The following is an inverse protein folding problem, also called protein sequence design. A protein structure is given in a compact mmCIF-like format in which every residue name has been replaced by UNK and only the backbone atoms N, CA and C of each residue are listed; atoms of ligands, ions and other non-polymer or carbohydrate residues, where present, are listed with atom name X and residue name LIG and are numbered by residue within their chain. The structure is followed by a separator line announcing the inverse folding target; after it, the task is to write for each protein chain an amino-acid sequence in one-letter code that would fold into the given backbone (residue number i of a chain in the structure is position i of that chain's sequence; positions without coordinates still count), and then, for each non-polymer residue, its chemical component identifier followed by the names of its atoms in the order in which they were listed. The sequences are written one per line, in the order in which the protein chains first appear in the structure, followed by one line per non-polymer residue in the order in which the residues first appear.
data_IF_090730962627
#
_entry.id   IF_090730962627
#
_cell.length_a   1.000
_cell.length_b   1.000
_cell.length_c   1.000
_cell.angle_alpha   90.00
_cell.angle_beta   90.00
_cell.angle_gamma   90.00
#
_symmetry.space_group_name_H-M   'P 1'
#
loop_
_entity.id
_entity.type
_entity.pdbx_description
1 polymer ?
#
# COMPACT_ATOMS: atom_id res chain seq x y z
N UNK A 1 -1.68 -15.75 4.22
CA UNK A 1 -2.66 -16.91 3.39
C UNK A 1 -3.43 -16.97 2.17
N UNK A 2 -4.47 -15.48 2.33
CA UNK A 2 -5.32 -15.07 1.08
C UNK A 2 -4.40 -15.26 -0.16
N UNK A 3 -3.71 -14.91 -0.40
CA UNK A 3 -3.04 -14.62 -1.31
C UNK A 3 -2.65 -15.93 -2.08
N UNK A 4 -1.86 -16.89 -1.35
CA UNK A 4 -1.67 -18.44 -1.51
C UNK A 4 -2.96 -18.92 -1.93
N UNK A 5 -3.92 -18.76 -1.71
CA UNK A 5 -4.83 -19.36 -1.92
C UNK A 5 -5.63 -18.85 -3.42
N UNK A 6 -5.44 -17.72 -3.97
CA UNK A 6 -5.51 -17.33 -5.06
C UNK A 6 -4.64 -17.46 -5.71
N UNK A 7 -3.41 -17.77 -5.66
CA UNK A 7 -2.73 -18.35 -6.59
C UNK A 7 -2.55 -19.58 -7.25
N UNK A 8 -3.44 -20.53 -5.91
CA UNK A 8 -3.74 -21.98 -6.18
C UNK A 8 -5.65 -22.05 -7.06
N UNK A 9 -5.80 -21.07 -7.41
CA UNK A 9 -6.89 -20.78 -7.75
C UNK A 9 -8.03 -21.27 -7.07
N UNK A 10 -8.07 -21.09 -5.74
CA UNK A 10 -9.09 -20.88 -4.99
C UNK A 10 -9.52 -20.28 -4.54
N UNK A 11 -9.93 -18.69 -5.17
CA UNK A 11 -11.17 -17.48 -5.15
C UNK A 11 -9.84 -16.55 -5.51
N UNK A 12 -11.04 -15.49 -4.84
CA UNK A 12 -10.33 -13.73 -5.08
C UNK A 12 -9.56 -13.61 -4.13
N UNK A 13 -8.38 -12.65 -3.99
CA UNK A 13 -7.81 -11.73 -2.72
C UNK A 13 -7.75 -9.99 -3.25
N UNK A 14 -8.04 -9.65 -2.09
CA UNK A 14 -8.01 -8.33 -2.62
C UNK A 14 -6.65 -7.69 -1.65
N UNK A 15 -5.63 -7.05 -2.55
CA UNK A 15 -4.27 -7.09 -1.24
C UNK A 15 -3.45 -5.74 -2.09
N UNK A 16 -2.58 -5.24 -1.55
CA UNK A 16 -1.82 -3.95 -1.90
C UNK A 16 -1.21 -4.62 -3.25
N UNK A 17 -1.00 -3.79 -4.45
CA UNK A 17 -0.73 -3.95 -5.90
C UNK A 17 0.99 -4.52 -6.01
N UNK A 18 1.29 -3.55 -5.02
CA UNK A 18 3.10 -3.41 -4.99
C UNK A 18 3.37 -4.92 -4.60
N UNK A 19 2.49 -5.13 -3.71
CA UNK A 19 3.12 -6.70 -3.19
C UNK A 19 3.14 -7.90 -3.63
N UNK A 20 1.48 -7.69 -4.83
CA UNK A 20 1.09 -9.14 -6.02
C UNK A 20 1.50 -8.54 -7.32
N UNK A 21 2.53 -7.42 -7.24
CA UNK A 21 3.06 -7.35 -8.80
C UNK A 21 4.11 -8.21 -9.19
N UNK A 22 4.77 -8.76 -8.33
CA UNK A 22 5.68 -9.61 -9.00
C UNK A 22 4.76 -10.78 -9.52
N UNK A 23 3.60 -11.31 -8.68
CA UNK A 23 3.01 -12.35 -8.99
C UNK A 23 2.28 -12.20 -10.31
N UNK A 24 1.46 -11.16 -10.28
CA UNK A 24 1.26 -10.56 -12.02
C UNK A 24 1.91 -11.01 -13.21
N UNK A 25 2.98 -10.15 -12.97
CA UNK A 25 4.47 -10.72 -13.81
C UNK A 25 4.78 -11.63 -14.50
N UNK A 26 4.50 -12.41 -13.41
CA UNK A 26 4.47 -14.00 -13.36
C UNK A 26 3.42 -14.12 -13.79
N UNK A 27 2.31 -14.29 -14.51
CA UNK A 27 0.89 -14.54 -14.78
C UNK A 27 0.16 -15.58 -13.77
N UNK A 28 0.59 -15.34 -12.50
CA UNK A 28 0.21 -16.42 -11.56
C UNK A 28 -1.45 -16.04 -10.92
N UNK A 29 -1.17 -14.33 -11.17
CA UNK A 29 -2.53 -13.66 -10.81
C UNK A 29 -2.86 -12.80 -11.43
N UNK A 30 -4.05 -12.26 -11.91
CA UNK A 30 -4.83 -11.55 -12.91
C UNK A 30 -5.22 -10.44 -12.18
N UNK A 31 -5.74 -9.16 -12.34
CA UNK A 31 -5.97 -8.21 -12.18
C UNK A 31 -7.71 -8.15 -12.21
N UNK A 32 -8.20 -7.73 -11.35
CA UNK A 32 -10.13 -7.60 -11.31
C UNK A 32 -10.07 -6.64 -11.11
N UNK A 33 -11.03 -6.09 -11.79
CA UNK A 33 -11.83 -4.60 -11.47
C UNK A 33 -10.91 -3.53 -11.55
N UNK A 34 -10.02 -3.36 -12.11
CA UNK A 34 -9.02 -2.04 -12.22
C UNK A 34 -9.97 -1.01 -12.31
N UNK A 35 -10.65 -0.88 -13.29
CA UNK A 35 -11.36 0.38 -13.81
C UNK A 35 -12.16 1.12 -12.26
N UNK A 36 -12.96 0.09 -11.18
CA UNK A 36 -13.89 0.22 -10.11
C UNK A 36 -12.87 0.47 -8.51
N UNK A 37 -11.40 0.04 -8.84
CA UNK A 37 -10.26 0.09 -7.78
C UNK A 37 -10.27 1.62 -7.30
N UNK A 38 -10.53 1.97 -6.15
CA UNK A 38 -10.16 3.51 -5.69
C UNK A 38 -8.30 3.39 -5.88
N UNK A 39 -7.69 4.24 -5.76
CA UNK A 39 -6.34 4.44 -5.98
C UNK A 39 -6.12 4.62 -4.53
N UNK A 40 -5.13 3.32 -4.11
CA UNK A 40 -5.02 3.52 -2.59
C UNK A 40 -4.42 4.88 -1.92
N UNK A 41 -5.02 5.19 -1.01
CA UNK A 41 -5.20 6.79 -0.17
C UNK A 41 -4.01 7.23 0.21
N UNK A 42 -2.33 6.59 0.20
CA UNK A 42 -1.40 6.29 0.66
C UNK A 42 -1.49 5.93 2.11
N UNK A 43 -0.23 5.41 2.85
CA UNK A 43 0.03 5.11 4.38
C UNK A 43 -0.44 6.77 4.91
N UNK A 44 -1.55 5.57 6.23
CA UNK A 44 -1.88 6.54 7.11
C UNK A 44 -0.98 5.76 8.40
N UNK A 45 -0.37 6.99 9.21
CA UNK A 45 0.45 7.26 10.56
C UNK A 45 -0.42 7.49 11.70
N UNK A 46 -1.28 6.13 12.23
CA UNK A 46 -2.13 5.97 13.54
C UNK A 46 -0.96 6.62 14.77
N UNK A 47 -1.09 8.09 14.93
CA UNK A 47 -0.85 8.00 16.20
C UNK A 47 -1.22 8.45 17.38
N UNK A 48 -1.06 8.33 19.04
CA UNK A 48 -2.05 9.30 19.88
C UNK A 48 -1.34 10.36 19.90
N UNK A 49 -1.99 11.51 19.98
CA UNK A 49 -1.79 12.79 19.98
C UNK A 49 -1.27 13.21 21.32
N UNK A 50 0.13 12.73 21.89
CA UNK A 50 0.61 13.05 23.12
C UNK A 50 0.77 14.87 23.08
N UNK A 51 0.21 14.87 24.69
CA UNK A 51 0.85 17.12 24.72
C UNK A 51 2.15 17.39 24.38
N UNK A 52 3.19 16.41 24.78
CA UNK A 52 4.52 16.78 24.57
C UNK A 52 5.34 15.90 23.13
N UNK A 53 4.73 15.91 22.06
CA UNK A 53 5.45 15.47 20.86
C UNK A 53 6.49 16.15 20.98
N UNK A 54 7.50 14.60 21.07
CA UNK A 54 9.31 15.89 21.29
C UNK A 54 9.97 16.23 19.61
N UNK A 55 10.61 16.70 19.56
CA UNK A 55 10.87 17.44 18.44
C UNK A 55 11.82 16.30 17.69
N UNK A 56 12.04 15.03 18.34
CA UNK A 56 12.58 13.71 17.37
C UNK A 56 11.41 13.16 16.67
N UNK A 57 10.36 12.97 17.45
CA UNK A 57 9.06 12.79 16.83
C UNK A 57 8.68 13.70 15.22
N UNK A 58 8.41 15.36 15.30
CA UNK A 58 8.41 15.69 14.77
C UNK A 58 9.23 15.59 13.23
N UNK A 59 11.03 15.55 13.75
CA UNK A 59 11.52 15.45 12.41
C UNK A 59 11.56 13.75 11.79
N UNK A 60 10.82 12.77 12.66
CA UNK A 60 10.13 11.94 11.89
C UNK A 60 8.97 12.10 11.39
N UNK A 61 7.76 12.91 11.53
CA UNK A 61 6.75 13.01 10.54
C UNK A 61 7.18 13.78 9.22
N UNK A 62 8.14 14.79 9.49
CA UNK A 62 8.83 15.29 8.80
C UNK A 62 9.69 14.49 7.68
N UNK A 63 10.48 13.19 7.74
CA UNK A 63 11.10 12.76 7.03
C UNK A 63 9.76 11.50 6.27
N UNK A 64 8.98 11.35 7.00
CA UNK A 64 7.90 10.48 6.74
C UNK A 64 6.96 10.53 5.72
N UNK A 65 6.56 12.11 5.52
CA UNK A 65 5.92 13.02 4.88
C UNK A 65 6.93 13.14 3.30
N UNK A 66 8.31 13.19 3.41
CA UNK A 66 9.17 13.43 2.70
C UNK A 66 9.49 12.30 1.73
N UNK A 67 9.20 10.68 2.57
CA UNK A 67 9.33 9.71 1.78
C UNK A 67 8.33 9.07 1.10
N UNK A 68 6.91 9.77 1.73
CA UNK A 68 6.35 9.32 0.77
C UNK A 68 5.63 10.38 -0.19
N UNK A 69 5.94 11.45 -0.40
CA UNK A 69 6.17 12.71 -1.36
C UNK A 69 7.19 11.68 -2.79
N UNK A 70 7.50 10.93 -2.79
CA UNK A 70 7.73 10.29 -3.46
C UNK A 70 7.27 9.42 -4.67
N UNK A 71 6.39 8.72 -3.45
CA UNK A 71 4.95 7.39 -4.22
C UNK A 71 4.21 7.92 -4.82
N UNK A 72 4.00 9.30 -4.82
CA UNK A 72 2.74 10.14 -5.49
C UNK A 72 2.81 9.82 -6.89
N UNK A 73 3.82 9.30 -7.67
CA UNK A 73 4.04 9.65 -9.19
C UNK A 73 4.35 8.48 -9.98
N UNK A 74 3.14 7.73 -10.08
CA UNK A 74 2.90 6.70 -10.73
C UNK A 74 1.55 6.10 -11.09
N UNK A 75 0.52 7.35 -12.18
CA UNK A 75 -0.73 6.66 -12.01
C UNK A 75 -1.03 7.88 -13.06
N UNK A 76 -0.28 7.98 -14.06
CA UNK A 76 -0.91 7.71 -15.76
C UNK A 76 -1.91 7.08 -15.99
#
# INVERSE_FOLDING_TARGET
MAIAAAVQGVGIAFWAEELVRPLIDAGKLVPLLDERCATFPGWFLCYQKQRHTSPAVHAFFDFLRHADAGQTRSGD
#
